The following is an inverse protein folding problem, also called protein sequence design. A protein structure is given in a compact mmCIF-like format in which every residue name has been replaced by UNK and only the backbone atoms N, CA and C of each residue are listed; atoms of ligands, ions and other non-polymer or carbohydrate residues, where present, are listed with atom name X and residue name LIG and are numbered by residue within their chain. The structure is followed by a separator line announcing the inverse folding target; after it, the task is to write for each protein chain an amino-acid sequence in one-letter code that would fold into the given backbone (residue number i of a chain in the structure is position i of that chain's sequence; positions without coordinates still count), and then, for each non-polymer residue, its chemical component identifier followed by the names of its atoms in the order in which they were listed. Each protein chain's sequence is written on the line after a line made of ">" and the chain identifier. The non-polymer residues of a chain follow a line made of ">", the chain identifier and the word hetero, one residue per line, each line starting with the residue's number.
data_IF_594844977992
#
_entry.id   IF_594844977992
#
_cell.length_a   1.000
_cell.length_b   1.000
_cell.length_c   1.000
_cell.angle_alpha   90.00
_cell.angle_beta   90.00
_cell.angle_gamma   90.00
#
_symmetry.space_group_name_H-M   'P 1'
#
loop_
_entity.id
_entity.type
_entity.pdbx_description
1 polymer ?
#
# COMPACT_ATOMS: atom_id res chain seq x y z
N UNK A 1 36.91 8.08 13.25
CA UNK A 1 36.38 9.09 12.67
C UNK A 1 36.32 10.91 12.97
N UNK A 2 37.92 11.54 12.45
CA UNK A 2 38.07 13.01 13.15
C UNK A 2 37.12 13.63 12.83
N UNK A 3 36.37 14.75 13.56
CA UNK A 3 35.66 15.38 13.62
C UNK A 3 34.13 15.41 13.42
N UNK A 4 33.74 14.58 13.93
CA UNK A 4 32.01 13.49 13.94
C UNK A 4 32.23 14.02 15.81
N UNK A 5 30.79 14.59 16.21
CA UNK A 5 30.75 14.13 17.51
C UNK A 5 29.53 13.49 17.51
N UNK A 6 29.43 12.94 18.77
CA UNK A 6 28.19 12.23 19.02
C UNK A 6 27.20 13.17 19.71
N UNK A 7 25.81 12.89 19.04
CA UNK A 7 24.74 13.94 19.29
C UNK A 7 23.63 13.01 20.10
N UNK A 8 23.55 12.22 20.24
CA UNK A 8 22.53 11.33 21.15
C UNK A 8 22.55 9.74 21.34
N UNK A 9 22.36 9.28 22.04
CA UNK A 9 21.96 7.67 21.45
C UNK A 9 20.40 7.06 21.71
N UNK A 10 19.94 6.33 21.14
CA UNK A 10 18.74 5.85 20.52
C UNK A 10 18.71 4.32 20.91
N UNK A 11 17.26 3.68 21.60
CA UNK A 11 17.17 2.26 21.82
C UNK A 11 16.45 1.68 20.76
N UNK A 12 16.10 2.87 19.46
CA UNK A 12 15.23 2.23 18.29
C UNK A 12 15.65 3.25 16.96
N UNK A 13 15.71 2.82 15.98
CA UNK A 13 16.54 2.92 15.22
C UNK A 13 15.23 4.08 14.39
N UNK A 14 14.18 4.05 14.26
CA UNK A 14 13.62 4.99 13.46
C UNK A 14 13.62 6.20 14.66
N UNK A 15 14.22 6.36 15.91
CA UNK A 15 14.18 7.66 16.33
C UNK A 15 15.36 8.20 16.07
N UNK A 16 16.19 7.26 15.70
CA UNK A 16 17.82 8.35 15.17
C UNK A 16 17.26 8.75 13.69
N UNK A 17 16.85 8.01 12.39
CA UNK A 17 16.82 8.32 11.70
C UNK A 17 15.51 9.80 11.91
N UNK A 18 14.82 9.67 12.55
CA UNK A 18 14.19 10.99 12.63
C UNK A 18 14.62 12.28 12.86
N UNK A 19 15.33 12.17 13.77
CA UNK A 19 16.64 13.20 14.39
C UNK A 19 17.72 13.16 12.88
N UNK A 20 18.28 12.33 12.84
CA UNK A 20 19.06 12.41 11.45
C UNK A 20 18.30 13.08 10.10
N UNK A 21 16.90 12.92 9.78
CA UNK A 21 16.48 13.33 8.78
C UNK A 21 15.99 15.06 9.11
N UNK A 22 15.78 15.55 10.20
CA UNK A 22 15.40 17.14 10.69
C UNK A 22 17.08 17.07 10.38
N UNK A 23 17.89 16.96 10.72
CA UNK A 23 19.22 17.47 10.35
C UNK A 23 19.53 17.94 9.14
N UNK A 24 19.53 16.54 8.73
CA UNK A 24 19.66 16.90 6.82
C UNK A 24 18.76 18.02 6.32
N UNK A 25 17.56 17.97 6.47
CA UNK A 25 16.71 18.94 5.82
C UNK A 25 16.79 20.30 6.62
N UNK A 26 17.96 20.42 7.53
CA UNK A 26 18.27 21.77 7.79
C UNK A 26 19.48 21.70 7.08
N UNK A 27 20.18 21.72 6.76
CA UNK A 27 21.73 21.44 5.74
C UNK A 27 23.07 21.22 6.79
N UNK A 28 22.51 20.39 7.93
CA UNK A 28 23.54 19.80 8.77
C UNK A 28 23.51 17.76 8.48
N UNK A 29 24.90 17.66 8.21
CA UNK A 29 25.28 16.69 7.53
C UNK A 29 25.45 15.50 8.99
N UNK A 30 24.56 14.29 8.93
CA UNK A 30 24.70 13.64 10.52
C UNK A 30 24.60 12.15 9.97
N UNK A 31 24.96 11.28 10.66
CA UNK A 31 25.43 10.00 10.64
C UNK A 31 24.88 8.85 11.71
N UNK A 32 23.81 7.20 11.13
CA UNK A 32 23.75 6.97 11.98
C UNK A 32 24.66 5.66 12.26
N UNK A 33 25.37 5.26 13.38
CA UNK A 33 25.75 4.18 13.62
C UNK A 33 25.44 3.20 14.36
N UNK A 34 24.51 2.20 14.14
CA UNK A 34 23.77 0.99 14.70
C UNK A 34 24.74 -0.18 15.32
N UNK A 35 25.26 0.05 16.50
CA UNK A 35 26.27 -0.63 17.36
C UNK A 35 25.34 -2.27 17.46
N UNK A 36 23.47 -2.16 17.47
CA UNK A 36 23.26 -3.22 17.86
C UNK A 36 24.08 -4.52 17.13
N UNK A 37 23.96 -5.48 17.98
CA UNK A 37 24.28 -7.15 17.81
C UNK A 37 22.83 -7.58 17.66
N UNK A 38 22.83 -8.18 16.09
CA UNK A 38 21.46 -8.66 15.42
C UNK A 38 21.37 -10.45 16.21
N UNK A 39 22.18 -10.77 16.58
CA UNK A 39 21.71 -11.79 17.41
C UNK A 39 21.37 -11.93 18.93
N UNK A 40 22.01 -10.48 19.58
CA UNK A 40 21.45 -10.51 20.91
C UNK A 40 20.56 -9.14 21.23
N UNK A 41 20.51 -8.58 20.47
CA UNK A 41 19.76 -7.51 20.56
C UNK A 41 19.86 -6.02 21.09
N UNK A 42 21.11 -6.02 21.66
CA UNK A 42 22.05 -5.28 22.92
C UNK A 42 22.64 -4.34 22.35
N UNK A 43 23.24 -3.31 22.29
CA UNK A 43 23.81 -1.83 22.05
C UNK A 43 22.76 -1.30 22.00
N UNK A 44 23.89 0.73 21.45
CA UNK A 44 22.88 1.92 21.11
C UNK A 44 22.58 2.08 19.84
N UNK A 45 21.90 2.63 19.36
CA UNK A 45 22.16 3.29 18.10
C UNK A 45 22.44 4.34 18.37
N UNK A 46 23.49 4.96 17.80
CA UNK A 46 24.35 6.44 18.14
C UNK A 46 23.92 7.52 16.56
N UNK A 47 23.71 8.83 16.90
CA UNK A 47 23.47 9.98 15.87
C UNK A 47 24.71 10.40 16.09
N UNK A 48 25.32 10.63 14.56
CA UNK A 48 27.06 12.04 14.85
C UNK A 48 26.63 13.01 14.00
N UNK A 49 26.87 13.91 13.86
CA UNK A 49 27.37 15.51 13.16
C UNK A 49 28.49 15.68 12.85
N UNK A 50 28.78 16.65 12.22
CA UNK A 50 29.99 17.24 12.31
C UNK A 50 30.14 18.37 13.63
N UNK A 51 31.34 18.52 14.10
CA UNK A 51 31.73 19.25 15.04
C UNK A 51 31.28 20.61 15.54
N UNK A 52 31.27 21.05 13.57
CA UNK A 52 30.92 22.48 13.75
C UNK A 52 29.74 22.82 13.72
N UNK A 53 28.62 21.88 13.42
CA UNK A 53 27.35 21.92 13.40
C UNK A 53 26.39 21.51 14.73
N UNK A 54 27.21 20.88 15.94
CA UNK A 54 27.08 20.17 16.81
C UNK A 54 25.88 21.35 17.56
N UNK A 55 25.83 22.55 17.98
CA UNK A 55 25.25 23.37 18.66
C UNK A 55 24.02 23.58 18.29
N UNK A 56 24.05 23.91 16.73
CA UNK A 56 22.77 23.98 15.51
C UNK A 56 22.02 22.80 15.51
N UNK A 57 22.84 21.64 15.71
CA UNK A 57 21.87 20.31 15.65
C UNK A 57 21.52 20.07 16.86
N UNK A 58 22.08 20.32 17.91
CA UNK A 58 21.39 20.00 19.31
C UNK A 58 20.00 21.34 19.45
N UNK A 59 20.35 22.17 18.92
CA UNK A 59 19.23 23.23 19.26
C UNK A 59 17.39 22.46 18.38
N UNK A 60 17.89 22.17 16.94
CA UNK A 60 17.28 21.45 15.86
C UNK A 60 16.50 19.84 16.97
N UNK A 61 17.25 18.83 17.02
CA UNK A 61 16.85 17.84 17.39
C UNK A 61 16.33 18.38 19.38
N UNK A 62 16.34 19.48 19.89
CA UNK A 62 15.47 19.70 21.28
C UNK A 62 14.07 19.63 21.07
N UNK A 63 13.58 20.32 19.78
CA UNK A 63 12.42 19.86 19.16
C UNK A 63 11.57 19.18 18.81
N UNK A 64 12.17 17.74 18.54
CA UNK A 64 12.41 16.62 18.38
C UNK A 64 12.54 15.57 19.76
N UNK A 65 12.97 16.30 21.07
CA UNK A 65 12.90 15.51 21.62
C UNK A 65 11.99 15.72 22.81
N UNK A 66 11.42 14.32 22.59
CA UNK A 66 9.90 14.18 23.33
C UNK A 66 9.02 14.22 22.68
N UNK A 67 8.70 13.63 20.72
CA UNK A 67 7.74 13.44 19.65
C UNK A 67 7.94 12.33 19.69
N UNK A 68 6.80 11.68 19.89
CA UNK A 68 6.19 10.16 19.39
C UNK A 68 5.45 10.58 17.96
N UNK A 69 5.94 9.70 17.18
CA UNK A 69 5.29 9.60 15.75
C UNK A 69 3.67 8.79 16.03
N UNK A 70 2.81 9.08 15.85
CA UNK A 70 1.18 8.97 16.00
C UNK A 70 0.79 8.14 14.84
N UNK A 71 0.80 8.93 13.73
CA UNK A 71 0.26 8.11 12.37
C UNK A 71 1.13 8.77 11.03
N UNK A 72 1.37 8.24 9.65
CA UNK A 72 1.79 8.47 8.46
C UNK A 72 0.69 7.67 7.48
N UNK A 73 0.91 8.45 6.42
CA UNK A 73 0.38 8.62 5.42
C UNK A 73 0.54 9.19 4.15
N UNK A 74 0.37 8.96 2.53
CA UNK A 74 0.93 9.35 1.44
C UNK A 74 0.10 10.75 1.03
N UNK A 75 -1.10 11.26 1.67
CA UNK A 75 -2.20 11.77 1.49
C UNK A 75 -2.27 13.37 2.70
N UNK A 76 -1.79 14.41 2.49
CA UNK A 76 -1.50 15.61 2.66
C UNK A 76 -2.47 15.75 3.71
N UNK A 77 -3.62 16.08 2.68
CA UNK A 77 -5.20 16.88 3.06
C UNK A 77 -5.44 15.91 4.65
N UNK A 78 -5.65 14.14 4.18
CA UNK A 78 -5.50 13.51 5.58
C UNK A 78 -4.75 14.02 6.91
N UNK A 79 -3.96 14.17 6.48
CA UNK A 79 -2.84 14.00 7.60
C UNK A 79 -3.00 15.61 8.21
N UNK A 80 -3.14 16.68 8.06
CA UNK A 80 -3.35 17.78 8.19
C UNK A 80 -4.52 17.91 8.92
N UNK A 81 -5.55 16.83 8.02
CA UNK A 81 -6.64 17.14 8.96
C UNK A 81 -6.95 16.49 10.33
N UNK A 82 -6.21 14.84 10.64
CA UNK A 82 -5.76 14.53 11.54
C UNK A 82 -5.50 15.51 12.67
N UNK A 83 -4.11 15.97 11.71
CA UNK A 83 -3.22 17.19 13.18
C UNK A 83 -4.37 18.12 13.78
N UNK A 84 -5.42 18.93 12.57
CA UNK A 84 -6.07 19.61 13.54
C UNK A 84 -7.13 19.36 14.29
N UNK A 85 -7.51 18.04 13.91
CA UNK A 85 -9.18 17.42 14.83
C UNK A 85 -7.81 17.21 16.54
N UNK A 86 -6.31 16.48 16.34
CA UNK A 86 -5.76 16.31 17.77
C UNK A 86 -5.67 17.98 18.36
N UNK A 87 -5.13 19.06 17.59
CA UNK A 87 -5.31 20.54 18.05
C UNK A 87 -6.50 21.30 18.44
N UNK A 88 -7.77 21.15 17.79
CA UNK A 88 -8.66 21.35 18.36
C UNK A 88 -8.88 20.31 20.05
N UNK A 89 -8.54 19.37 19.98
CA UNK A 89 -8.87 18.37 21.35
C UNK A 89 -7.53 18.83 22.50
N UNK A 90 -6.96 20.12 22.01
CA UNK A 90 -5.86 20.59 23.13
C UNK A 90 -5.23 19.34 23.11
N UNK A 91 -4.75 19.02 22.05
CA UNK A 91 -3.29 17.46 22.03
C UNK A 91 -2.38 18.20 20.88
N UNK A 92 -1.37 18.87 20.89
CA UNK A 92 -0.65 19.62 20.60
C UNK A 92 0.34 18.22 19.30
N UNK A 93 0.57 19.01 18.33
CA UNK A 93 0.63 18.01 17.04
C UNK A 93 1.26 18.99 15.88
N UNK A 94 2.43 18.03 15.67
CA UNK A 94 3.18 18.71 14.18
C UNK A 94 2.97 17.78 13.55
N UNK A 95 3.36 18.04 11.54
CA UNK A 95 2.98 17.25 10.59
C UNK A 95 4.81 17.41 10.15
N UNK A 96 4.92 16.27 9.73
CA UNK A 96 7.01 16.30 9.30
C UNK A 96 6.42 15.49 7.43
N UNK A 97 6.44 16.42 6.63
CA UNK A 97 6.49 15.77 5.36
C UNK A 97 8.11 15.21 5.23
N UNK A 98 7.98 13.60 4.44
CA UNK A 98 9.24 13.46 4.41
C UNK A 98 9.49 13.50 2.97
N UNK A 99 11.15 13.91 2.36
CA UNK A 99 11.55 14.51 1.18
C UNK A 99 10.98 13.20 0.28
N UNK A 100 10.61 13.11 -1.55
CA UNK A 100 10.09 12.81 -2.01
C UNK A 100 10.62 11.85 -2.64
N UNK A 101 11.50 10.38 -2.06
CA UNK A 101 11.61 9.13 -2.37
C UNK A 101 11.08 8.57 -3.28
N UNK A 102 11.48 8.23 -4.71
CA UNK A 102 10.48 7.27 -5.14
C UNK A 102 9.89 5.89 -4.53
N UNK A 103 10.68 5.31 -3.31
CA UNK A 103 10.49 4.33 -2.67
C UNK A 103 9.84 4.21 -1.40
N UNK A 104 9.45 5.69 -0.93
CA UNK A 104 8.48 6.32 0.15
C UNK A 104 6.86 6.34 -0.04
N UNK A 105 6.38 4.90 0.78
CA UNK A 105 5.35 5.04 0.27
C UNK A 105 4.23 6.09 1.44
N UNK A 106 4.91 6.56 2.36
CA UNK A 106 4.53 7.29 3.68
C UNK A 106 5.04 8.76 3.72
N UNK A 107 4.49 9.71 3.19
CA UNK A 107 5.07 10.92 2.51
C UNK A 107 4.79 12.00 3.79
N UNK A 108 3.64 11.98 4.63
CA UNK A 108 3.16 12.94 5.88
C UNK A 108 3.13 12.37 7.21
N UNK A 109 3.91 12.35 8.28
CA UNK A 109 4.20 11.77 9.74
C UNK A 109 3.13 12.94 10.76
N UNK A 110 2.22 12.22 11.57
CA UNK A 110 2.05 13.21 12.51
C UNK A 110 2.37 12.74 13.76
N UNK A 111 3.41 13.88 14.35
CA UNK A 111 3.73 13.61 16.16
C UNK A 111 2.99 14.68 16.82
N UNK A 112 3.30 13.85 18.12
CA UNK A 112 2.43 14.52 19.16
C UNK A 112 3.92 14.56 20.61
N UNK A 113 3.63 15.42 21.23
CA UNK A 113 4.59 14.93 22.52
C UNK A 113 4.08 13.47 23.20
N UNK A 114 5.25 13.03 23.93
CA UNK A 114 5.70 11.90 24.58
C UNK A 114 4.34 11.86 25.84
N UNK A 115 4.20 13.12 26.29
CA UNK A 115 3.57 13.24 27.30
C UNK A 115 1.84 13.45 27.53
N UNK A 116 1.88 13.32 25.24
CA UNK A 116 0.60 13.53 25.80
C UNK A 116 -0.25 12.39 24.85
N UNK A 117 0.72 11.40 24.77
CA UNK A 117 0.19 10.06 24.31
C UNK A 117 -0.65 9.07 24.85
N UNK A 118 -0.85 9.49 26.13
CA UNK A 118 -2.57 9.02 26.92
C UNK A 118 -3.57 9.75 26.53
N UNK A 119 -3.49 10.83 26.39
CA UNK A 119 -4.29 12.02 25.84
C UNK A 119 -4.77 11.38 24.52
N UNK A 120 -3.91 11.03 23.50
CA UNK A 120 -3.90 10.47 22.24
C UNK A 120 -5.15 9.59 22.24
N UNK A 121 -4.31 7.89 23.17
CA UNK A 121 -5.15 7.16 23.65
C UNK A 121 -6.62 7.22 23.98
N UNK A 122 -6.79 8.65 24.91
CA UNK A 122 -8.34 8.72 25.05
C UNK A 122 -8.97 9.71 24.73
N UNK A 123 -8.35 9.98 23.70
CA UNK A 123 -9.02 11.22 22.71
C UNK A 123 -9.91 9.51 21.63
N UNK A 124 -8.80 8.71 21.72
CA UNK A 124 -8.97 8.02 20.27
C UNK A 124 -10.23 6.68 20.96
N UNK A 125 -10.25 6.81 21.99
CA UNK A 125 -11.37 5.92 22.18
C UNK A 125 -12.45 5.98 22.76
N UNK A 126 -12.75 7.81 23.55
CA UNK A 126 -14.32 8.32 23.39
C UNK A 126 -14.35 9.25 22.67
N UNK A 127 -13.87 10.48 22.39
CA UNK A 127 -14.16 11.02 21.60
C UNK A 127 -13.81 11.66 20.11
N UNK A 128 -13.06 10.87 19.61
CA UNK A 128 -12.80 10.73 18.50
C UNK A 128 -14.21 10.50 17.93
N UNK A 129 -14.65 9.18 18.41
CA UNK A 129 -15.79 8.51 18.03
C UNK A 129 -17.24 9.34 17.79
N UNK A 130 -17.27 10.29 18.90
CA UNK A 130 -18.79 11.34 18.94
C UNK A 130 -18.61 11.64 17.54
N UNK A 131 -18.05 12.10 16.95
CA UNK A 131 -18.29 13.49 16.11
C UNK A 131 -17.74 12.19 14.63
N UNK A 132 -17.20 11.57 14.60
CA UNK A 132 -16.46 10.45 13.37
C UNK A 132 -16.69 9.37 13.73
N UNK A 133 -16.99 8.84 12.31
CA UNK A 133 -17.25 7.53 12.39
C UNK A 133 -16.46 6.85 11.07
N UNK A 134 -15.72 5.28 11.20
CA UNK A 134 -15.33 4.35 10.97
C UNK A 134 -16.36 4.38 9.92
N UNK A 135 -15.57 4.77 8.24
CA UNK A 135 -16.19 4.06 6.86
C UNK A 135 -15.72 2.62 6.77
N UNK A 136 -14.04 2.68 6.21
CA UNK A 136 -14.07 1.09 5.94
C UNK A 136 -12.06 1.15 6.26
N UNK A 137 -11.85 -0.21 6.40
CA UNK A 137 -10.35 -0.82 6.82
C UNK A 137 -10.22 -0.80 5.22
N UNK A 138 -9.01 -0.70 5.26
CA UNK A 138 -7.87 -1.37 3.81
C UNK A 138 -6.55 -1.91 4.71
N UNK A 139 -6.28 -2.87 3.50
CA UNK A 139 -5.21 -3.37 4.12
C UNK A 139 -3.76 -3.49 2.88
N UNK A 140 -4.33 -2.38 2.16
CA UNK A 140 -3.10 -1.75 1.21
C UNK A 140 -3.19 0.13 0.98
N UNK A 141 -1.81 0.96 1.70
CA UNK A 141 -2.08 2.18 1.56
C UNK A 141 -2.62 2.60 0.10
N UNK A 142 -2.41 1.92 -0.91
CA UNK A 142 -2.87 2.66 -2.36
C UNK A 142 -4.20 2.25 -2.71
N UNK A 143 -4.74 1.47 -2.23
CA UNK A 143 -6.36 1.31 -2.22
C UNK A 143 -6.86 2.44 -1.31
N UNK A 144 -6.63 2.40 0.17
CA UNK A 144 -6.79 3.69 0.79
C UNK A 144 -6.64 5.35 0.21
N UNK A 145 -5.75 5.42 -0.53
CA UNK A 145 -5.82 6.53 -1.31
C UNK A 145 -6.45 7.03 -2.44
N UNK A 146 -6.55 5.61 -3.22
CA UNK A 146 -7.91 6.16 -4.14
C UNK A 146 -9.32 6.30 -3.67
N UNK A 147 -9.68 5.75 -2.85
CA UNK A 147 -10.73 5.84 -1.99
C UNK A 147 -11.07 7.28 -1.35
N UNK A 148 -10.35 7.36 -0.34
CA UNK A 148 -9.68 9.06 0.00
C UNK A 148 -10.13 10.19 -1.05
N UNK A 149 -9.10 10.35 -2.07
CA UNK A 149 -9.03 10.90 -3.52
C UNK A 149 -10.34 10.77 -3.92
N UNK A 150 -11.37 9.14 -4.12
CA UNK A 150 -12.94 9.64 -4.44
C UNK A 150 -13.65 10.39 -3.21
N UNK A 151 -13.49 10.60 -2.31
CA UNK A 151 -13.93 11.33 -0.96
C UNK A 151 -13.71 12.15 -1.28
N UNK A 152 -12.25 13.00 -1.39
CA UNK A 152 -12.04 14.25 -1.50
C UNK A 152 -12.72 15.33 -2.68
N UNK A 153 -12.59 14.31 -3.99
CA UNK A 153 -13.23 14.90 -5.06
C UNK A 153 -15.03 15.64 -5.06
N UNK A 154 -15.38 14.44 -3.71
CA UNK A 154 -16.93 14.56 -3.39
C UNK A 154 -16.82 15.58 -2.48
N UNK A 155 -16.11 16.20 -1.78
CA UNK A 155 -15.66 17.31 -0.97
C UNK A 155 -16.13 16.64 0.30
N UNK A 156 -15.94 15.16 0.59
CA UNK A 156 -16.45 14.99 2.14
C UNK A 156 -14.81 14.55 2.76
N UNK A 157 -15.09 15.45 4.24
CA UNK A 157 -13.60 15.52 4.96
C UNK A 157 -13.45 14.00 5.46
N UNK A 158 -11.97 13.41 4.95
CA UNK A 158 -11.56 12.32 5.72
C UNK A 158 -10.49 12.46 6.04
N UNK A 159 -10.28 11.70 7.27
CA UNK A 159 -9.00 11.75 7.42
C UNK A 159 -8.35 9.87 7.77
N UNK A 160 -7.22 9.55 8.08
CA UNK A 160 -7.09 7.69 7.85
C UNK A 160 -5.89 7.50 9.65
N UNK A 161 -6.28 6.38 9.63
CA UNK A 161 -5.46 6.00 11.12
C UNK A 161 -5.12 4.76 10.30
N UNK A 162 -3.38 4.58 10.73
CA UNK A 162 -2.68 3.44 10.63
C UNK A 162 -2.52 2.50 11.79
N UNK A 163 -3.56 1.16 11.97
CA UNK A 163 -2.96 0.25 12.56
C UNK A 163 -2.03 -0.26 12.50
N UNK A 164 -0.93 -0.74 12.84
CA UNK A 164 -0.06 -2.05 13.29
C UNK A 164 0.48 -2.95 13.86
N UNK A 165 0.55 -4.26 13.54
CA UNK A 165 0.44 -4.86 14.33
C UNK A 165 1.65 -4.79 15.43
N UNK A 166 2.46 -5.89 16.53
CA UNK A 166 3.60 -6.07 17.67
C UNK A 166 4.48 -6.11 16.69
N UNK A 167 4.85 -6.41 15.49
CA UNK A 167 5.65 -6.65 14.45
C UNK A 167 6.03 -5.11 13.65
N UNK A 168 5.07 -4.29 13.98
CA UNK A 168 5.28 -3.08 13.22
C UNK A 168 4.87 -3.43 11.78
N UNK A 169 4.27 -4.40 11.04
CA UNK A 169 3.96 -4.59 9.99
C UNK A 169 2.00 -3.50 10.02
N UNK A 170 2.07 -3.17 8.96
CA UNK A 170 0.68 -3.03 8.52
C UNK A 170 -0.14 -3.54 8.70
N UNK A 171 -1.31 -3.65 9.41
CA UNK A 171 -2.63 -4.34 9.81
C UNK A 171 -3.55 -4.36 8.91
N UNK A 172 -3.72 -2.39 9.01
CA UNK A 172 -4.69 -1.73 8.14
C UNK A 172 -4.58 -0.26 8.41
N UNK A 173 -5.29 0.51 7.31
CA UNK A 173 -5.52 1.96 7.56
C UNK A 173 -7.01 1.72 7.37
N UNK A 174 -7.52 2.70 8.95
CA UNK A 174 -9.14 2.76 8.73
C UNK A 174 -9.45 3.77 8.61
N UNK A 175 -10.57 3.99 7.50
CA UNK A 175 -10.70 5.79 6.55
C UNK A 175 -11.99 5.76 7.93
N UNK A 176 -11.78 7.38 8.21
CA UNK A 176 -12.94 8.01 9.09
C UNK A 176 -13.26 9.64 8.14
N UNK A 177 -14.62 9.37 8.49
CA UNK A 177 -15.55 10.72 7.88
C UNK A 177 -16.30 11.06 9.06
N UNK A 178 -16.91 12.56 9.03
CA UNK A 178 -18.02 12.78 9.82
C UNK A 178 -19.14 12.11 9.30
N UNK A 179 -19.70 11.88 11.05
CA UNK A 179 -21.04 10.68 11.14
C UNK A 179 -22.22 11.15 9.90
N UNK A 180 -22.22 12.71 9.72
CA UNK A 180 -23.24 12.70 8.96
C UNK A 180 -23.14 12.65 7.32
N UNK A 181 -21.68 12.48 7.05
CA UNK A 181 -21.11 12.13 5.99
C UNK A 181 -21.39 10.51 5.83
N UNK A 182 -21.22 9.89 6.56
CA UNK A 182 -20.93 8.36 6.42
C UNK A 182 -22.12 7.35 6.08
N UNK A 183 -23.25 7.68 5.24
CA UNK A 183 -24.09 7.32 4.55
C UNK A 183 -23.57 7.71 3.12
N UNK A 184 -23.83 9.19 3.21
CA UNK A 184 -23.19 9.26 1.74
C UNK A 184 -21.35 8.98 1.01
N UNK A 185 -20.87 8.84 1.87
CA UNK A 185 -19.42 8.63 1.61
C UNK A 185 -19.96 6.40 1.72
N UNK A 186 -20.12 6.12 2.41
CA UNK A 186 -20.46 4.58 1.87
C UNK A 186 -21.15 4.58 0.76
N UNK A 187 -22.45 5.10 0.31
CA UNK A 187 -22.73 4.82 -0.83
C UNK A 187 -22.21 5.37 -1.83
N UNK A 188 -21.26 6.64 -1.76
CA UNK A 188 -20.55 6.70 -3.34
C UNK A 188 -19.05 5.34 -3.40
N UNK A 189 -18.42 5.47 -1.85
CA UNK A 189 -17.43 4.26 -2.23
C UNK A 189 -18.21 2.58 -2.88
N UNK A 190 -19.71 2.55 -2.36
CA UNK A 190 -20.06 1.50 -3.35
C UNK A 190 -20.41 1.10 -4.29
N UNK A 191 -21.31 2.54 -4.57
CA UNK A 191 -21.17 2.71 -6.37
C UNK A 191 -20.43 2.80 -7.31
N UNK A 192 -19.12 3.56 -6.54
CA UNK A 192 -18.18 3.85 -7.43
C UNK A 192 -18.67 4.57 -9.14
N UNK A 193 -19.44 5.40 -9.06
CA UNK A 193 -20.34 5.81 -10.18
C UNK A 193 -19.23 6.31 -11.39
N UNK A 194 -19.19 5.47 -12.72
CA UNK A 194 -18.28 5.86 -13.73
C UNK A 194 -17.16 4.64 -13.65
N UNK A 195 -16.83 3.98 -12.52
CA UNK A 195 -16.24 2.87 -12.39
C UNK A 195 -16.91 1.43 -12.72
N UNK A 196 -16.38 0.74 -13.69
CA UNK A 196 -16.50 -0.65 -14.47
C UNK A 196 -15.85 -1.89 -14.28
N UNK A 197 -16.19 -2.30 -14.28
CA UNK A 197 -15.72 -4.49 -13.67
C UNK A 197 -14.79 -4.65 -15.05
N UNK A 198 -14.39 -4.82 -14.88
CA UNK A 198 -13.31 -5.29 -15.88
C UNK A 198 -12.75 -6.73 -16.06
N UNK A 199 -12.66 -7.43 -15.13
CA UNK A 199 -12.43 -8.71 -13.97
C UNK A 199 -13.02 -8.88 -13.00
N UNK A 200 -13.37 -10.46 -12.85
CA UNK A 200 -13.96 -10.60 -11.30
C UNK A 200 -13.15 -12.23 -11.05
N UNK A 201 -12.80 -12.42 -9.67
CA UNK A 201 -11.54 -13.41 -8.85
C UNK A 201 -12.24 -13.78 -7.68
N UNK A 202 -12.15 -14.91 -7.96
CA UNK A 202 -12.37 -15.87 -6.42
C UNK A 202 -11.20 -15.95 -5.51
N UNK A 203 -10.13 -15.48 -5.83
CA UNK A 203 -9.19 -15.31 -4.84
C UNK A 203 -8.30 -14.16 -4.80
N UNK A 204 -8.38 -13.22 -4.05
CA UNK A 204 -8.17 -11.30 -3.57
C UNK A 204 -6.39 -11.69 -4.40
N UNK A 205 -5.41 -12.64 -4.33
CA UNK A 205 -4.02 -12.43 -4.63
C UNK A 205 -4.07 -12.56 -6.05
N UNK A 206 -5.02 -12.77 -7.04
CA UNK A 206 -5.09 -12.15 -8.45
C UNK A 206 -5.74 -10.96 -8.89
N UNK A 207 -6.53 -10.28 -7.69
CA UNK A 207 -7.07 -8.81 -8.30
C UNK A 207 -5.77 -8.13 -7.46
N UNK A 208 -5.13 -7.99 -6.44
CA UNK A 208 -3.79 -7.84 -6.15
C UNK A 208 -2.71 -7.56 -7.20
N UNK A 209 -2.62 -8.18 -8.10
CA UNK A 209 -2.00 -8.42 -8.69
C UNK A 209 -2.42 -7.69 -10.36
N UNK A 210 -3.11 -7.74 -10.83
CA UNK A 210 -4.01 -7.08 -12.11
C UNK A 210 -3.71 -5.44 -11.16
N UNK A 211 -4.25 -5.03 -10.05
CA UNK A 211 -4.05 -4.19 -9.56
C UNK A 211 -2.48 -3.92 -9.77
N UNK A 212 -1.70 -3.96 -9.42
CA UNK A 212 -0.52 -3.68 -9.21
C UNK A 212 0.18 -3.43 -11.00
N UNK A 213 -0.18 -4.38 -11.89
CA UNK A 213 0.10 -4.50 -12.85
C UNK A 213 -0.32 -2.95 -13.92
N UNK A 214 -1.71 -2.69 -13.61
CA UNK A 214 -2.62 -1.34 -14.01
C UNK A 214 -1.72 -0.26 -13.03
N UNK A 215 -1.36 -0.38 -12.21
CA UNK A 215 -0.47 0.79 -11.13
C UNK A 215 0.88 0.91 -12.23
N UNK A 216 1.18 -0.04 -12.83
CA UNK A 216 2.55 0.23 -13.13
C UNK A 216 2.62 1.14 -14.43
N UNK A 217 1.56 1.28 -14.97
CA UNK A 217 0.89 1.69 -16.27
C UNK A 217 0.11 2.98 -15.94
N UNK A 218 -0.06 3.30 -14.80
CA UNK A 218 -0.60 4.64 -14.15
C UNK A 218 -2.37 4.37 -14.53
N UNK A 219 -2.52 3.50 -14.34
CA UNK A 219 -4.37 3.06 -14.12
C UNK A 219 -4.52 2.78 -12.91
N UNK A 220 -5.49 3.85 -12.56
CA UNK A 220 -5.87 3.71 -11.18
C UNK A 220 -7.10 1.76 -11.20
N UNK A 221 -6.65 1.00 -10.63
CA UNK A 221 -7.20 -0.32 -10.16
C UNK A 221 -7.87 -0.17 -8.96
N UNK A 222 -9.14 -0.09 -8.86
CA UNK A 222 -10.20 -0.38 -7.56
C UNK A 222 -10.03 -2.22 -7.00
N UNK A 223 -10.39 -2.85 -6.21
CA UNK A 223 -10.40 -3.67 -5.69
C UNK A 223 -11.95 -3.89 -4.53
N UNK A 224 -13.04 -4.20 -4.99
CA UNK A 224 -14.02 -4.12 -5.50
C UNK A 224 -14.29 -5.71 -4.33
N UNK A 225 -14.63 -5.73 -2.83
CA UNK A 225 -15.12 -7.36 -2.35
C UNK A 225 -16.86 -7.56 -2.97
N UNK A 226 -17.06 -8.45 -3.07
CA UNK A 226 -18.21 -8.76 -3.52
C UNK A 226 -18.63 -10.47 -2.98
N UNK A 227 -20.46 -10.65 -2.98
CA UNK A 227 -20.11 -11.89 -2.86
C UNK A 227 -19.79 -13.15 -2.95
N UNK A 228 -19.45 -13.10 -4.28
CA UNK A 228 -18.65 -14.41 -4.98
C UNK A 228 -17.30 -14.11 -4.81
N UNK A 229 -16.76 -13.01 -4.53
CA UNK A 229 -15.24 -12.81 -4.58
C UNK A 229 -15.18 -11.47 -4.84
N UNK A 230 -13.81 -11.41 -5.78
CA UNK A 230 -13.62 -9.84 -5.60
C UNK A 230 -13.88 -9.40 -7.35
N UNK A 231 -13.73 -7.71 -7.43
CA UNK A 231 -14.04 -7.27 -8.87
C UNK A 231 -12.30 -6.07 -9.06
N UNK A 232 -12.32 -6.43 -10.13
CA UNK A 232 -10.99 -5.09 -10.60
C UNK A 232 -11.79 -3.95 -11.27
N UNK A 233 -12.12 -3.40 -10.87
CA UNK A 233 -12.90 -1.62 -11.20
C UNK A 233 -12.05 -0.93 -12.00
N UNK A 234 -12.14 -0.18 -12.81
CA UNK A 234 -11.47 1.03 -13.63
C UNK A 234 -12.55 2.15 -14.07
N UNK A 235 -12.51 3.36 -13.99
CA UNK A 235 -12.52 4.05 -14.52
C UNK A 235 -13.16 3.75 -16.02
N UNK A 236 -14.29 4.27 -16.70
CA UNK A 236 -14.73 3.82 -18.02
C UNK A 236 -14.07 4.08 -19.13
N UNK A 237 -13.89 5.14 -18.93
CA UNK A 237 -12.53 5.63 -19.82
C UNK A 237 -11.33 5.09 -20.42
N UNK A 238 -10.81 4.45 -18.77
CA UNK A 238 -9.46 3.48 -18.80
C UNK A 238 -9.97 2.12 -19.34
N UNK A 239 -11.15 1.27 -19.87
CA UNK A 239 -11.64 0.20 -19.67
C UNK A 239 -10.80 -0.66 -20.74
N UNK A 240 -10.60 -0.24 -21.90
CA UNK A 240 -9.97 -0.91 -22.80
C UNK A 240 -8.25 -1.35 -22.92
N UNK A 241 -7.88 -0.03 -22.18
CA UNK A 241 -6.16 0.41 -22.32
C UNK A 241 -5.95 -0.58 -20.77
N UNK A 242 -7.14 -0.45 -19.69
CA UNK A 242 -6.74 -1.82 -18.67
C UNK A 242 -6.45 -2.99 -19.42
N UNK A 243 -8.01 -3.66 -20.09
CA UNK A 243 -7.62 -4.50 -20.56
C UNK A 243 -6.59 -5.47 -21.05
N UNK A 244 -6.13 -4.51 -21.81
CA UNK A 244 -5.13 -4.98 -22.90
C UNK A 244 -3.91 -4.90 -21.65
N UNK A 245 -3.75 -4.14 -21.21
CA UNK A 245 -2.38 -3.83 -20.39
C UNK A 245 -2.42 -5.31 -19.45
N UNK A 246 -3.31 -5.54 -18.97
CA UNK A 246 -3.42 -6.96 -18.40
C UNK A 246 -3.49 -8.14 -18.72
N UNK A 247 -3.91 -8.46 -19.86
CA UNK A 247 -3.76 -9.28 -20.80
C UNK A 247 -1.85 -9.49 -21.29
N UNK A 248 -1.67 -8.36 -21.87
CA UNK A 248 0.01 -8.35 -22.49
C UNK A 248 1.03 -8.59 -20.98
N UNK A 249 0.65 -7.84 -19.78
CA UNK A 249 1.68 -8.39 -18.91
C UNK A 249 1.57 -9.45 -18.08
N UNK A 250 0.64 -10.33 -18.03
CA UNK A 250 0.22 -10.97 -16.70
C UNK A 250 0.68 -12.42 -16.93
N UNK A 251 1.40 -13.20 -16.61
CA UNK A 251 2.00 -14.34 -16.49
C UNK A 251 1.38 -15.50 -17.41
N UNK A 252 1.86 -16.17 -18.07
CA UNK A 252 1.30 -17.48 -18.88
C UNK A 252 1.93 -18.98 -18.16
N UNK A 253 1.05 -19.29 -17.87
CA UNK A 253 1.46 -20.98 -17.15
C UNK A 253 0.66 -22.12 -18.14
N UNK A 254 1.71 -23.20 -18.17
CA UNK A 254 1.47 -24.85 -18.80
C UNK A 254 -0.34 -25.18 -17.76
N UNK A 255 -1.08 -25.18 -18.52
CA UNK A 255 -2.36 -25.60 -18.15
C UNK A 255 -2.13 -27.41 -18.14
N UNK A 256 -1.83 -27.59 -19.13
CA UNK A 256 -1.74 -29.21 -19.66
C UNK A 256 -0.90 -29.44 -20.99
N UNK A 257 -0.50 -30.68 -20.99
CA UNK A 257 0.52 -30.92 -22.22
C UNK A 257 -0.65 -31.95 -23.05
N UNK A 258 0.04 -31.78 -24.74
CA UNK A 258 -0.80 -32.57 -25.51
C UNK A 258 0.39 -33.26 -26.15
N UNK A 259 0.17 -34.89 -26.64
CA UNK A 259 1.03 -35.52 -27.83
C UNK A 259 0.09 -35.37 -29.23
N UNK A 260 -0.74 -34.72 -29.60
CA UNK A 260 -1.66 -34.53 -30.59
C UNK A 260 -2.65 -33.00 -30.86
N UNK A 261 -2.05 -32.11 -31.57
CA UNK A 261 -2.17 -30.75 -32.14
C UNK A 261 -4.16 -30.95 -32.37
N UNK A 262 -4.57 -31.85 -32.66
CA UNK A 262 -5.93 -31.86 -32.48
C UNK A 262 -6.97 -31.80 -31.28
N UNK A 263 -6.40 -32.51 -30.49
CA UNK A 263 -6.61 -32.29 -28.76
C UNK A 263 -6.55 -31.20 -28.67
N UNK A 264 -4.77 -30.75 -28.55
CA UNK A 264 -4.85 -29.19 -28.07
C UNK A 264 -5.89 -28.14 -28.41
N UNK A 265 -6.28 -28.11 -30.19
CA UNK A 265 -6.97 -27.32 -30.53
C UNK A 265 -8.40 -27.37 -30.15
N UNK A 266 -8.88 -28.98 -29.41
CA UNK A 266 -10.24 -28.97 -28.80
C UNK A 266 -10.25 -28.60 -27.59
N UNK A 267 -9.25 -28.56 -26.88
CA UNK A 267 -9.07 -27.97 -25.86
C UNK A 267 -9.17 -26.16 -25.76
N UNK A 268 -7.95 -25.88 -26.34
CA UNK A 268 -8.23 -24.06 -26.60
C UNK A 268 -9.60 -23.72 -27.25
N UNK A 269 -10.36 -24.29 -28.55
CA UNK A 269 -11.59 -24.28 -28.56
C UNK A 269 -12.74 -24.38 -27.49
N UNK A 270 -12.28 -24.96 -26.00
CA UNK A 270 -13.30 -25.06 -25.38
C UNK A 270 -13.14 -24.00 -24.28
N UNK A 271 -11.60 -23.93 -24.00
CA UNK A 271 -11.29 -22.55 -23.51
C UNK A 271 -11.87 -20.97 -24.03
N UNK A 272 -11.21 -21.02 -25.45
CA UNK A 272 -12.11 -19.77 -25.94
C UNK A 272 -13.88 -19.81 -26.26
N UNK A 273 -14.52 -21.04 -25.86
CA UNK A 273 -15.62 -20.43 -25.74
C UNK A 273 -15.99 -20.38 -23.86
N UNK A 274 -15.42 -20.16 -23.16
CA UNK A 274 -14.95 -19.76 -21.59
C UNK A 274 -14.58 -18.68 -21.73
N UNK A 275 -14.20 -17.76 -22.41
CA UNK A 275 -13.52 -16.60 -22.60
C UNK A 275 -12.10 -16.65 -22.06
N UNK A 276 -11.37 -17.84 -21.80
CA UNK A 276 -10.18 -17.83 -21.51
C UNK A 276 -9.30 -18.02 -22.78
N UNK A 277 -8.42 -16.73 -22.55
CA UNK A 277 -7.31 -16.85 -23.22
C UNK A 277 -6.57 -18.03 -23.20
N UNK A 278 -6.08 -19.22 -24.50
CA UNK A 278 -5.09 -19.97 -24.57
C UNK A 278 -4.39 -19.74 -25.84
N UNK A 279 -2.77 -20.43 -25.71
CA UNK A 279 -1.51 -20.66 -26.69
C UNK A 279 -1.54 -22.10 -26.67
N UNK A 280 -0.84 -22.38 -28.19
CA UNK A 280 -0.81 -23.80 -27.73
C UNK A 280 0.84 -23.61 -28.39
N UNK A 281 1.71 -23.73 -27.55
CA UNK A 281 3.31 -23.72 -27.87
C UNK A 281 3.73 -25.15 -28.25
N UNK A 282 4.71 -25.00 -29.54
CA UNK A 282 4.87 -26.41 -29.49
C UNK A 282 6.51 -26.39 -29.23
N UNK A 283 6.71 -27.22 -28.54
CA UNK A 283 8.36 -27.85 -27.73
C UNK A 283 8.73 -28.87 -28.39
N UNK A 284 8.66 -29.46 -29.66
CA UNK A 284 9.38 -30.73 -29.96
C UNK A 284 10.35 -29.78 -30.60
N UNK A 285 11.06 -30.94 -30.42
CA UNK A 285 12.95 -30.43 -31.30
C UNK A 285 12.58 -31.00 -32.42
N UNK A 286 13.16 -29.79 -33.44
CA UNK A 286 12.89 -29.58 -34.65
C UNK A 286 13.59 -31.15 -35.25
N UNK A 287 14.74 -31.84 -35.01
CA UNK A 287 15.31 -32.69 -35.10
C UNK A 287 14.77 -34.01 -34.88
N UNK A 288 14.12 -34.10 -34.04
CA UNK A 288 13.98 -35.31 -33.73
C UNK A 288 11.95 -36.04 -33.36
N UNK A 289 11.26 -34.76 -33.82
CA UNK A 289 9.97 -34.69 -33.41
C UNK A 289 9.56 -35.24 -32.06
N UNK A 290 10.69 -35.53 -31.17
CA UNK A 290 10.08 -35.98 -29.75
C UNK A 290 10.10 -34.33 -29.16
N UNK A 291 8.33 -34.58 -28.04
CA UNK A 291 8.21 -33.44 -27.31
C UNK A 291 6.83 -33.40 -27.58
N UNK A 292 6.39 -32.89 -26.47
CA UNK A 292 4.85 -32.66 -26.01
C UNK A 292 4.61 -31.03 -26.68
N UNK A 293 3.25 -30.99 -26.80
CA UNK A 293 2.36 -29.40 -27.20
C UNK A 293 2.19 -29.07 -25.72
N UNK A 294 2.29 -27.66 -25.67
CA UNK A 294 1.88 -27.64 -24.31
C UNK A 294 0.79 -26.46 -24.51
N UNK A 295 -0.34 -26.06 -23.50
CA UNK A 295 -1.37 -25.48 -23.53
C UNK A 295 -0.82 -24.44 -22.45
N UNK A 296 -0.98 -23.14 -22.92
CA UNK A 296 -0.63 -22.08 -21.86
C UNK A 296 -1.80 -21.02 -21.68
N UNK A 297 -1.80 -20.99 -20.60
CA UNK A 297 -3.17 -19.89 -20.11
C UNK A 297 -2.93 -18.65 -19.05
N UNK A 298 -3.45 -18.02 -19.10
CA UNK A 298 -3.26 -16.92 -18.16
C UNK A 298 -3.13 -17.54 -16.47
N UNK A 299 -2.34 -17.02 -15.93
CA UNK A 299 -1.70 -18.42 -14.28
C UNK A 299 -3.29 -18.18 -13.24
N UNK A 300 -3.92 -17.36 -13.48
CA UNK A 300 -5.03 -17.03 -12.73
C UNK A 300 -6.01 -17.32 -13.18
N UNK A 301 -6.10 -18.14 -14.48
CA UNK A 301 -6.86 -18.42 -14.91
C UNK A 301 -7.08 -20.30 -14.42
N UNK A 302 -6.46 -20.53 -14.19
CA UNK A 302 -5.58 -22.33 -14.02
C UNK A 302 -6.51 -22.96 -13.46
N UNK A 303 -7.09 -23.09 -12.32
CA UNK A 303 -8.28 -23.68 -11.07
C UNK A 303 -9.53 -23.78 -12.69
N UNK A 304 -10.02 -22.87 -12.77
CA UNK A 304 -11.10 -22.65 -13.58
C UNK A 304 -11.31 -23.50 -15.13
N UNK A 305 -9.85 -23.05 -15.56
CA UNK A 305 -9.73 -23.74 -16.66
C UNK A 305 -9.47 -25.42 -16.57
N UNK A 306 -8.87 -25.89 -15.55
CA UNK A 306 -8.73 -27.49 -15.20
C UNK A 306 -10.38 -28.42 -14.94
N UNK A 307 -11.05 -27.27 -14.67
CA UNK A 307 -12.48 -27.78 -13.89
C UNK A 307 -13.06 -27.45 -15.24
N UNK A 308 -12.93 -26.72 -16.33
CA UNK A 308 -13.92 -26.91 -17.58
C UNK A 308 -13.63 -28.18 -18.21
N UNK A 309 -11.83 -28.36 -18.22
CA UNK A 309 -11.49 -29.55 -19.09
C UNK A 309 -11.33 -30.78 -18.51
N UNK A 310 -12.06 -30.75 -17.03
CA UNK A 310 -12.17 -32.29 -16.38
C UNK A 310 -13.39 -32.81 -16.88
N UNK A 311 -14.30 -31.96 -17.45
CA UNK A 311 -15.63 -32.82 -18.10
C UNK A 311 -15.79 -32.71 -19.45
N UNK A 312 -14.60 -32.89 -20.31
CA UNK A 312 -14.50 -33.25 -21.42
C UNK A 312 -13.31 -33.87 -21.74
#
# INVERSE_FOLDING_TARGET
>A
MKNWVKLESFGRLYQAELRKDVLENNGIPSVIINEKDSLFLFGEIELFVKKFDEAKARELIVEFKGLTKINSFVGEKQMELFREILLNNNIHSVIKKKEEDKYVLDNYEVYVNNDEIDGVVGFMQKELLSQWGMLRSFYRVRQTKFHTDILDENKIDNFIIKRKDSAYHLESVEVFVKKDDLEKASKLLNKLNGWISIRKYTDRHWADIDEDILNEDNIKGVIAETSSGFEILVEANNEEAAIDIINTKKDWTVLKTYNSIENAKVAKRVLAKNEINSVIVNEKDSSFLIGELELYIEIDKKKIAETILKDF
#
